data_IF_300084871788
#
_entry.id   IF_300084871788
#
_cell.length_a   1.000
_cell.length_b   1.000
_cell.length_c   1.000
_cell.angle_alpha   90.00
_cell.angle_beta   90.00
_cell.angle_gamma   90.00
#
_symmetry.space_group_name_H-M   'P 1'
#
loop_
_entity.id
_entity.type
_entity.pdbx_description
1 polymer ?
#
# COMPACT_ATOMS: atom_id res chain seq x y z
N UNK A 1 51.97 -7.07 10.66
CA UNK A 1 51.03 -5.94 11.45
C UNK A 1 50.27 -5.06 10.41
N UNK A 2 49.14 -4.74 9.45
CA UNK A 2 48.22 -5.20 10.12
C UNK A 2 47.15 -5.61 9.00
N UNK A 3 46.38 -6.57 9.49
CA UNK A 3 45.36 -7.33 8.45
C UNK A 3 44.21 -6.62 8.61
N UNK A 4 43.68 -5.90 7.62
CA UNK A 4 42.12 -5.47 7.89
C UNK A 4 41.23 -6.11 6.43
N UNK A 5 40.80 -7.58 7.61
CA UNK A 5 39.05 -7.42 7.10
C UNK A 5 38.06 -7.00 6.94
N UNK A 6 37.17 -6.33 6.41
CA UNK A 6 36.14 -5.73 6.52
C UNK A 6 35.22 -5.89 5.63
N UNK A 7 34.33 -6.74 5.62
CA UNK A 7 32.56 -6.90 5.43
C UNK A 7 32.36 -6.65 3.47
N UNK A 8 32.39 -8.68 2.88
CA UNK A 8 31.63 -8.87 1.67
C UNK A 8 29.85 -8.23 1.44
N UNK A 9 29.88 -7.02 1.47
CA UNK A 9 28.70 -6.92 0.31
C UNK A 9 27.81 -7.82 -0.16
N UNK A 10 26.88 -8.65 0.05
CA UNK A 10 25.88 -9.09 0.22
C UNK A 10 24.78 -8.57 -0.33
N UNK A 11 24.78 -8.93 -1.72
CA UNK A 11 23.74 -7.73 -2.60
C UNK A 11 22.26 -8.77 -2.42
N UNK A 12 21.82 -8.51 -1.32
CA UNK A 12 20.69 -8.63 -0.58
C UNK A 12 19.48 -7.66 -1.44
N UNK A 13 18.71 -8.22 -2.34
CA UNK A 13 17.77 -7.91 -3.66
C UNK A 13 16.58 -7.23 -2.51
N UNK A 14 16.77 -6.44 -1.46
CA UNK A 14 15.80 -5.13 -0.99
C UNK A 14 15.38 -4.04 -1.66
N UNK A 15 14.05 -4.35 -2.13
CA UNK A 15 13.23 -3.18 -2.64
C UNK A 15 14.13 -1.97 -2.87
N UNK A 16 14.64 -1.39 -3.83
CA UNK A 16 16.15 -1.02 -3.78
C UNK A 16 15.59 0.44 -2.98
N UNK A 17 16.43 0.98 -2.37
CA UNK A 17 16.41 2.04 -0.92
C UNK A 17 16.55 3.49 -1.74
N UNK A 18 16.42 3.77 -3.09
CA UNK A 18 16.51 4.78 -3.31
C UNK A 18 15.04 6.03 -3.21
N UNK A 19 15.06 6.46 -2.44
CA UNK A 19 14.39 7.70 -1.89
C UNK A 19 12.82 7.20 -0.61
N UNK A 20 13.52 6.23 -0.26
CA UNK A 20 12.46 5.52 0.89
C UNK A 20 13.34 6.10 1.81
N UNK A 21 12.58 7.14 3.05
CA UNK A 21 13.10 7.46 4.21
C UNK A 21 13.39 6.79 5.15
N UNK A 22 14.39 6.35 6.32
CA UNK A 22 14.66 5.40 7.06
C UNK A 22 13.44 4.82 8.01
N UNK A 23 12.66 6.06 7.90
CA UNK A 23 11.57 5.57 8.85
C UNK A 23 10.24 4.75 8.57
N UNK A 24 10.23 4.43 6.86
CA UNK A 24 9.60 3.88 6.08
C UNK A 24 10.33 2.74 6.00
N UNK A 25 11.41 2.48 6.19
CA UNK A 25 11.87 0.92 5.61
C UNK A 25 11.33 -0.04 6.26
N UNK A 26 11.57 -1.10 5.20
CA UNK A 26 10.58 -2.59 6.18
C UNK A 26 11.89 -3.42 5.62
N UNK A 27 12.29 -4.62 6.08
CA UNK A 27 13.24 -5.60 5.86
C UNK A 27 12.46 -6.38 4.79
N UNK A 28 13.10 -6.71 3.80
CA UNK A 28 12.70 -7.54 2.39
C UNK A 28 11.94 -8.89 3.16
N UNK A 29 12.67 -9.58 3.96
CA UNK A 29 11.52 -10.65 4.76
C UNK A 29 10.09 -10.30 5.14
N UNK A 30 10.11 -9.52 6.17
CA UNK A 30 9.08 -8.93 6.76
C UNK A 30 8.11 -8.44 5.84
N UNK A 31 9.06 -7.59 4.49
CA UNK A 31 7.90 -7.27 3.28
C UNK A 31 7.39 -8.52 2.46
N UNK A 32 7.94 -9.48 2.34
CA UNK A 32 7.58 -10.99 1.48
C UNK A 32 6.13 -11.40 2.79
N UNK A 33 6.54 -11.52 4.03
CA UNK A 33 5.54 -11.81 4.59
C UNK A 33 4.23 -10.99 4.46
N UNK A 34 4.41 -9.54 4.56
CA UNK A 34 3.12 -8.87 4.39
C UNK A 34 2.17 -9.57 2.65
N UNK A 35 3.32 -9.56 2.24
CA UNK A 35 2.62 -9.84 0.40
C UNK A 35 1.90 -11.12 0.48
N UNK A 36 2.71 -12.02 1.15
CA UNK A 36 1.91 -13.69 1.10
C UNK A 36 1.15 -13.53 1.88
N UNK A 37 0.52 -12.64 2.96
CA UNK A 37 -0.73 -12.34 3.82
C UNK A 37 -1.55 -11.65 2.98
N UNK A 38 -1.41 -11.17 2.12
CA UNK A 38 -1.84 -10.08 0.78
C UNK A 38 -2.84 -11.17 -0.27
N UNK A 39 -4.32 -10.80 -0.48
CA UNK A 39 -4.96 -11.74 -1.22
C UNK A 39 -4.59 -10.90 -2.92
N UNK A 40 -3.98 -9.57 -2.91
CA UNK A 40 -4.01 -8.96 -4.18
C UNK A 40 -3.19 -7.50 -3.54
N UNK A 41 -2.46 -6.58 -4.72
CA UNK A 41 -2.12 -5.81 -4.71
C UNK A 41 -2.66 -4.60 -3.65
N UNK A 42 -4.36 -4.58 -4.03
CA UNK A 42 -4.88 -3.75 -3.47
C UNK A 42 -4.89 -3.94 -1.90
N UNK A 43 -4.92 -5.33 -1.49
CA UNK A 43 -4.95 -5.63 0.24
C UNK A 43 -3.45 -5.36 0.51
N UNK A 44 -2.43 -5.89 -0.17
CA UNK A 44 -1.14 -5.12 0.22
C UNK A 44 -1.05 -4.11 0.27
N UNK A 45 -1.43 -3.31 -0.36
CA UNK A 45 -1.37 -1.49 -0.01
C UNK A 45 -2.10 -0.99 1.04
N UNK A 46 -3.03 -1.62 1.33
CA UNK A 46 -3.57 -1.76 2.84
C UNK A 46 -3.12 -1.65 4.06
N UNK A 47 -2.27 -3.40 3.92
CA UNK A 47 -1.13 -3.54 5.09
C UNK A 47 -0.33 -2.70 5.08
N UNK A 48 0.20 -2.69 3.88
CA UNK A 48 1.68 -1.23 3.94
C UNK A 48 0.76 0.21 4.58
N UNK A 49 0.12 0.38 4.31
CA UNK A 49 -0.28 2.02 4.84
C UNK A 49 -0.90 1.43 6.56
N UNK A 50 -1.67 0.54 7.09
CA UNK A 50 -1.04 0.22 8.73
C UNK A 50 -0.01 0.17 9.06
N UNK A 51 0.78 -0.56 8.40
CA UNK A 51 2.03 -0.78 9.27
C UNK A 51 3.23 0.41 9.37
N UNK A 52 3.06 1.05 7.99
CA UNK A 52 3.77 1.88 7.80
C UNK A 52 3.65 3.58 8.72
N UNK A 53 2.06 3.73 8.84
CA UNK A 53 1.11 4.65 9.03
C UNK A 53 0.40 4.30 10.80
N UNK A 54 1.12 3.57 11.48
CA UNK A 54 0.14 3.11 12.42
C UNK A 54 -0.59 4.76 13.34
N UNK A 55 -0.38 5.99 13.32
CA UNK A 55 -0.70 6.86 14.29
C UNK A 55 -1.85 7.29 13.41
N UNK A 56 -2.42 6.83 12.21
CA UNK A 56 -3.81 6.82 11.39
C UNK A 56 -4.82 6.56 11.83
N UNK A 57 -4.04 4.79 12.49
CA UNK A 57 -5.40 3.91 12.72
C UNK A 57 -5.35 3.74 14.65
N UNK A 58 -4.68 4.65 15.07
CA UNK A 58 -4.71 4.90 16.90
C UNK A 58 -6.21 5.10 17.29
N UNK A 59 -6.34 5.74 18.42
CA UNK A 59 -7.33 6.17 19.22
C UNK A 59 -7.84 7.58 18.84
N UNK A 60 -6.96 8.35 18.16
CA UNK A 60 -7.91 9.56 17.22
C UNK A 60 -8.23 9.17 15.98
N UNK A 61 -7.85 8.03 15.49
CA UNK A 61 -8.76 7.57 14.01
C UNK A 61 -8.44 8.40 12.96
N UNK A 62 -7.12 9.11 12.75
CA UNK A 62 -7.07 10.36 12.13
C UNK A 62 -7.02 9.85 10.29
N UNK A 63 -7.62 8.59 10.46
CA UNK A 63 -7.41 8.24 9.13
C UNK A 63 -8.83 8.69 8.35
N UNK A 64 -9.58 8.91 9.08
CA UNK A 64 -11.26 9.41 8.43
C UNK A 64 -10.80 10.91 7.59
N UNK A 65 -9.86 11.87 7.94
CA UNK A 65 -9.73 12.98 7.31
C UNK A 65 -9.03 12.92 6.64
N UNK A 66 -8.30 11.57 6.11
CA UNK A 66 -7.50 11.42 4.55
C UNK A 66 -8.15 11.15 3.59
N UNK A 67 -7.66 10.96 2.59
CA UNK A 67 -8.17 10.06 1.64
C UNK A 67 -6.91 10.37 0.74
N UNK A 68 -6.75 9.21 -0.34
CA UNK A 68 -5.45 9.57 -1.60
C UNK A 68 -5.53 10.92 -2.25
N UNK A 69 -6.39 11.41 -2.64
CA UNK A 69 -6.54 12.78 -3.48
C UNK A 69 -6.99 13.58 -3.12
N UNK A 70 -7.76 13.92 -1.87
CA UNK A 70 -8.04 15.47 -1.11
C UNK A 70 -9.04 15.32 -1.71
N UNK A 71 -10.16 16.13 -0.79
CA UNK A 71 -11.29 16.73 -1.37
C UNK A 71 -12.19 16.02 -1.12
N UNK A 72 -13.69 16.03 -2.05
CA UNK A 72 -14.71 15.71 -1.77
C UNK A 72 -15.92 16.39 -1.06
N UNK A 73 -16.92 15.70 -0.82
CA UNK A 73 -18.35 16.24 -0.03
C UNK A 73 -17.25 16.70 1.26
N UNK A 74 -16.49 16.00 1.79
CA UNK A 74 -16.39 16.11 3.62
C UNK A 74 -14.99 16.68 3.70
N UNK A 75 -14.42 17.55 1.90
CA UNK A 75 -13.22 18.08 2.55
C UNK A 75 -11.90 17.49 3.36
N UNK A 76 -11.70 16.03 2.71
CA UNK A 76 -10.56 15.53 2.86
C UNK A 76 -9.43 15.63 2.66
N UNK A 77 -8.25 15.85 3.65
CA UNK A 77 -6.73 16.42 3.31
C UNK A 77 -6.64 14.81 2.58
N UNK A 78 -5.66 14.88 1.19
CA UNK A 78 -4.93 14.52 0.94
C UNK A 78 -3.91 13.56 1.31
N UNK A 79 -3.45 12.58 0.88
CA UNK A 79 -2.12 11.80 1.73
C UNK A 79 -1.06 11.97 1.70
N UNK A 80 -0.12 12.10 2.62
CA UNK A 80 1.15 13.04 2.45
C UNK A 80 2.33 12.53 1.45
N UNK A 81 2.47 13.35 0.09
CA UNK A 81 3.28 12.61 -0.98
C UNK A 81 4.00 11.49 -0.77
N UNK A 82 4.78 11.55 0.22
CA UNK A 82 5.68 10.69 0.84
C UNK A 82 5.52 8.98 1.24
N UNK A 83 4.36 9.63 1.94
CA UNK A 83 3.51 8.54 2.29
C UNK A 83 2.93 7.73 0.94
N UNK A 84 2.28 8.33 -0.03
CA UNK A 84 1.69 7.63 -0.87
C UNK A 84 3.00 7.18 -1.91
N UNK A 85 4.13 7.48 -2.03
CA UNK A 85 5.26 7.18 -3.00
C UNK A 85 6.11 5.79 -2.40
N UNK A 86 6.00 6.09 -0.98
CA UNK A 86 6.62 4.97 -0.40
C UNK A 86 5.33 3.56 -0.60
N UNK A 87 4.48 3.65 -0.18
CA UNK A 87 2.94 2.59 -0.82
C UNK A 87 3.50 2.33 -2.21
N UNK A 88 3.34 2.98 -2.96
CA UNK A 88 3.78 2.83 -4.37
C UNK A 88 5.16 2.32 -4.77
N UNK A 89 6.11 2.57 -4.45
CA UNK A 89 7.17 1.89 -4.51
C UNK A 89 7.47 -0.11 -3.89
N UNK A 90 6.49 -0.09 -2.66
CA UNK A 90 6.64 -1.13 -2.07
C UNK A 90 5.60 -2.01 -3.10
N UNK A 91 4.55 -1.45 -3.26
CA UNK A 91 3.85 -2.50 -4.26
C UNK A 91 3.73 -2.59 -5.99
N UNK A 92 4.97 -2.07 -6.37
CA UNK A 92 5.22 -2.07 -7.69
C UNK A 92 6.22 -3.24 -7.61
N UNK A 93 7.51 -2.64 -6.62
CA UNK A 93 8.38 -3.74 -6.62
C UNK A 93 7.70 -5.59 -6.40
N UNK A 94 6.52 -5.82 -6.19
CA UNK A 94 5.81 -7.14 -6.28
C UNK A 94 5.42 -7.38 -7.95
N UNK A 95 4.31 -6.03 -7.84
CA UNK A 95 3.32 -6.31 -8.92
C UNK A 95 3.48 -4.94 -9.71
N UNK A 96 4.40 -4.61 -10.66
CA UNK A 96 5.11 -4.24 -11.63
C UNK A 96 3.23 -3.73 -12.26
N UNK A 97 2.62 -4.22 -12.71
CA UNK A 97 1.57 -3.84 -13.23
C UNK A 97 1.06 -2.95 -13.11
N UNK A 98 0.91 -2.39 -11.35
CA UNK A 98 0.28 -1.00 -10.92
C UNK A 98 2.05 0.01 -10.77
N UNK A 99 2.34 -0.18 -11.56
CA UNK A 99 3.24 1.26 -12.21
C UNK A 99 2.45 2.18 -13.37
N UNK A 100 1.80 1.77 -14.01
CA UNK A 100 0.88 1.96 -14.50
C UNK A 100 -0.70 3.41 -13.42
N UNK A 101 -0.38 4.42 -14.04
CA UNK A 101 -1.33 5.16 -13.68
C UNK A 101 -3.20 5.02 -13.35
N UNK A 102 -3.20 3.95 -14.38
CA UNK A 102 -4.59 3.91 -14.76
C UNK A 102 -4.94 2.81 -13.57
N UNK A 103 -4.08 1.44 -13.57
CA UNK A 103 -4.32 0.14 -13.18
C UNK A 103 -4.16 0.59 -11.28
N UNK A 104 -3.37 1.61 -11.22
CA UNK A 104 -3.13 2.20 -9.92
C UNK A 104 -4.44 2.72 -9.37
N UNK A 105 -5.25 3.98 -9.78
CA UNK A 105 -6.05 4.41 -9.60
C UNK A 105 -7.39 3.62 -9.31
N UNK A 106 -7.49 2.52 -10.19
CA UNK A 106 -8.41 1.76 -10.32
C UNK A 106 -8.72 0.81 -9.11
N UNK A 107 -7.77 -0.27 -8.91
CA UNK A 107 -7.26 -1.60 -8.59
C UNK A 107 -6.73 -1.37 -6.63
N UNK A 108 -5.62 -0.02 -6.34
CA UNK A 108 -5.57 -0.04 -5.10
C UNK A 108 -6.09 1.21 -4.95
N UNK A 109 -6.28 2.07 -5.13
CA UNK A 109 -6.25 3.63 -4.74
C UNK A 109 -7.99 3.36 -3.90
N UNK A 110 -8.81 2.59 -4.15
CA UNK A 110 -10.45 2.45 -3.97
C UNK A 110 -9.82 1.50 -2.42
N UNK A 111 -9.42 0.75 -2.52
CA UNK A 111 -8.88 -0.01 -1.08
C UNK A 111 -8.00 0.90 -0.16
N UNK A 112 -7.70 1.32 -0.51
CA UNK A 112 -6.59 2.51 0.33
C UNK A 112 -8.01 3.03 1.18
N UNK A 113 -8.59 4.11 -0.09
CA UNK A 113 -9.37 4.58 0.26
C UNK A 113 -10.66 4.14 1.04
N UNK A 114 -10.89 3.01 1.15
CA UNK A 114 -11.67 2.25 1.78
C UNK A 114 -11.10 1.45 3.54
N UNK A 115 -10.25 2.12 3.50
CA UNK A 115 -9.57 1.70 4.77
C UNK A 115 -9.51 3.13 5.34
N UNK A 116 -9.48 4.04 5.03
CA UNK A 116 -9.22 5.47 4.97
C UNK A 116 -10.91 5.77 5.63
N UNK A 117 -11.83 4.97 5.46
CA UNK A 117 -12.92 5.61 5.40
C UNK A 117 -13.47 5.04 6.80
N UNK A 118 -14.56 6.07 7.64
CA UNK A 118 -15.74 5.88 8.61
C UNK A 118 -16.31 4.67 8.14
N UNK A 119 -16.02 3.18 9.15
CA UNK A 119 -16.99 2.05 8.77
C UNK A 119 -18.64 2.86 9.18
N UNK A 120 -19.06 3.02 8.52
CA UNK A 120 -20.47 3.71 8.58
C UNK A 120 -21.49 2.28 9.00
N UNK A 121 -21.44 1.79 9.66
CA UNK A 121 -22.52 0.86 9.92
C UNK A 121 -23.63 0.50 9.66
N UNK A 122 -24.27 2.03 8.90
CA UNK A 122 -25.51 2.71 8.51
C UNK A 122 -25.73 1.59 7.81
N UNK A 123 -27.25 0.73 7.82
CA UNK A 123 -27.17 -0.04 6.80
C UNK A 123 -27.75 0.62 5.43
N UNK A 124 -26.97 0.08 4.57
CA UNK A 124 -27.23 -0.02 3.11
C UNK A 124 -28.39 -0.51 2.56
N UNK A 125 -29.27 0.95 2.32
CA UNK A 125 -30.19 1.29 1.47
C UNK A 125 -29.81 1.13 0.43
N UNK A 126 -29.83 -0.13 -0.27
CA UNK A 126 -29.59 -0.78 -1.76
C UNK A 126 -30.24 0.39 -2.82
N UNK A 127 -29.15 1.32 -2.94
CA UNK A 127 -28.93 1.82 -4.21
C UNK A 127 -28.34 1.12 -5.09
N UNK A 128 -28.80 0.71 -5.45
CA UNK A 128 -27.54 -0.31 -7.39
C UNK A 128 -27.42 1.12 -7.84
N UNK A 129 -25.94 1.80 -7.89
CA UNK A 129 -25.86 2.48 -9.05
C UNK A 129 -24.34 1.07 -9.87
N UNK A 130 -24.94 0.69 -11.09
CA UNK A 130 -23.66 0.03 -11.39
C UNK A 130 -22.97 1.05 -11.81
N UNK A 131 -21.54 1.27 -11.13
CA UNK A 131 -20.02 1.06 -11.10
C UNK A 131 -19.65 0.29 -11.84
N UNK A 132 -19.21 -0.11 -13.08
CA UNK A 132 -18.79 -0.96 -13.58
C UNK A 132 -17.57 -1.89 -12.78
N UNK A 133 -17.67 -2.43 -12.05
CA UNK A 133 -16.81 -3.02 -11.25
C UNK A 133 -15.50 -3.41 -12.44
N UNK A 134 -14.48 -2.83 -12.41
CA UNK A 134 -13.34 -3.65 -12.93
C UNK A 134 -12.94 -4.59 -12.15
N UNK A 135 -13.25 -5.45 -11.56
CA UNK A 135 -12.79 -6.80 -10.90
C UNK A 135 -10.90 -6.68 -11.29
N UNK A 136 -10.60 -6.27 -10.05
CA UNK A 136 -9.09 -6.95 -10.29
C UNK A 136 -8.99 -8.19 -10.28
N UNK A 137 -9.27 -8.94 -11.80
CA UNK A 137 -9.35 -10.20 -11.49
C UNK A 137 -8.38 -10.89 -10.78
N UNK A 138 -8.59 -11.87 -9.99
CA UNK A 138 -7.57 -12.81 -8.87
C UNK A 138 -6.83 -14.21 -10.39
N UNK A 139 -6.19 -13.11 -11.20
CA UNK A 139 -5.24 -13.83 -11.61
C UNK A 139 -4.15 -14.30 -10.71
N UNK A 140 -4.10 -15.63 -10.19
CA UNK A 140 -3.74 -16.37 -9.37
C UNK A 140 -2.39 -16.49 -10.16
N UNK A 141 -1.85 -16.36 -9.49
CA UNK A 141 0.07 -16.16 -9.86
C UNK A 141 0.08 -17.91 -9.63
N UNK A 142 0.59 -18.48 -11.05
CA UNK A 142 1.03 -19.75 -10.67
C UNK A 142 2.50 -19.55 -10.47
N UNK A 143 3.17 -19.52 -9.37
CA UNK A 143 4.69 -19.90 -8.87
C UNK A 143 4.97 -21.10 -9.96
N UNK A 144 5.41 -20.95 -11.06
CA UNK A 144 6.42 -21.73 -11.55
C UNK A 144 7.71 -21.89 -10.32
N UNK A 145 7.64 -23.13 -10.23
CA UNK A 145 8.85 -23.80 -9.26
C UNK A 145 10.11 -23.50 -10.49
#
# INVERSE_FOLDING_TARGET
>A
MHSQTSAEETPSSTPTAKGIPPEFRIDDSELRVLVRESRNAGNFAVNLTRKLFPELFGEGQLRYEYNWYGGGKLAKKELDPVRKQVVKQYVVYFFPEFQSHEAWRECVVPKINECLRRNDKRLKRKSIVILQLTECHDDVFYFVD
#
